data_IF_187506749039
#
_entry.id   IF_187506749039
#
_cell.length_a   1.000
_cell.length_b   1.000
_cell.length_c   1.000
_cell.angle_alpha   90.00
_cell.angle_beta   90.00
_cell.angle_gamma   90.00
#
_symmetry.space_group_name_H-M   'P 1'
#
loop_
_entity.id
_entity.type
_entity.pdbx_description
1 polymer ?
#
# COMPACT_ATOMS: atom_id res chain seq x y z
N UNK A 1 -3.92 -21.79 -21.38
CA UNK A 1 -2.41 -22.80 -21.71
C UNK A 1 -2.43 -22.31 -22.66
N UNK A 2 -1.93 -20.66 -23.32
CA UNK A 2 -1.15 -20.21 -24.32
C UNK A 2 -0.25 -19.04 -24.08
N UNK A 3 -0.33 -18.57 -22.47
CA UNK A 3 0.51 -17.38 -21.68
C UNK A 3 1.75 -18.07 -21.88
N UNK A 4 2.17 -19.78 -21.81
CA UNK A 4 3.48 -20.14 -20.71
C UNK A 4 3.91 -20.54 -21.52
N UNK A 5 4.73 -20.36 -22.77
CA UNK A 5 5.22 -20.77 -24.04
C UNK A 5 6.96 -19.87 -24.34
N UNK A 6 6.73 -18.69 -24.30
CA UNK A 6 7.36 -17.41 -24.84
C UNK A 6 8.80 -17.38 -24.02
N UNK A 7 9.04 -18.16 -22.81
CA UNK A 7 10.55 -17.24 -21.66
C UNK A 7 11.29 -18.29 -21.49
N UNK A 8 11.59 -19.50 -22.80
CA UNK A 8 12.66 -20.59 -22.87
C UNK A 8 13.68 -20.60 -23.72
N UNK A 9 14.46 -19.62 -23.68
CA UNK A 9 15.66 -19.97 -24.66
C UNK A 9 17.23 -19.35 -24.09
N UNK A 10 18.27 -19.96 -23.25
CA UNK A 10 19.66 -20.04 -23.28
C UNK A 10 20.01 -19.20 -21.86
N UNK A 11 20.50 -19.55 -21.33
CA UNK A 11 22.07 -18.92 -20.45
C UNK A 11 22.50 -20.56 -20.14
N UNK A 12 24.20 -20.03 -20.45
CA UNK A 12 24.83 -21.06 -20.23
C UNK A 12 25.53 -20.97 -18.48
N UNK A 13 26.18 -21.93 -17.94
CA UNK A 13 27.31 -21.55 -16.63
C UNK A 13 28.44 -21.22 -16.47
N UNK A 14 28.38 -20.26 -15.61
CA UNK A 14 30.09 -19.70 -15.23
C UNK A 14 30.26 -20.24 -13.82
N UNK A 15 31.65 -20.35 -13.48
CA UNK A 15 32.00 -20.79 -11.94
C UNK A 15 32.96 -19.77 -11.55
N UNK A 16 32.84 -19.77 -10.39
CA UNK A 16 34.15 -19.31 -9.67
C UNK A 16 34.91 -18.14 -9.05
N UNK A 17 33.76 -17.72 -8.33
CA UNK A 17 34.43 -17.38 -6.93
C UNK A 17 35.40 -16.12 -6.66
N UNK A 18 35.05 -14.60 -6.40
CA UNK A 18 34.85 -13.51 -5.79
C UNK A 18 33.83 -13.58 -4.89
N UNK A 19 32.76 -14.05 -5.40
CA UNK A 19 31.64 -13.54 -6.35
C UNK A 19 29.92 -13.20 -5.52
N UNK A 20 30.28 -13.66 -4.32
CA UNK A 20 28.77 -13.85 -3.06
C UNK A 20 27.83 -12.15 -3.76
N UNK A 21 28.85 -10.86 -3.58
CA UNK A 21 27.82 -9.90 -3.84
C UNK A 21 27.78 -9.45 -5.23
N UNK A 22 28.60 -9.64 -6.23
CA UNK A 22 28.85 -9.48 -7.50
C UNK A 22 27.57 -10.04 -7.83
N UNK A 23 27.84 -11.31 -8.19
CA UNK A 23 26.64 -11.90 -8.03
C UNK A 23 25.38 -11.64 -8.01
N UNK A 24 25.05 -11.54 -6.82
CA UNK A 24 23.69 -10.98 -6.15
C UNK A 24 23.27 -10.02 -7.45
N UNK A 25 23.96 -8.52 -7.33
CA UNK A 25 23.57 -7.77 -8.18
C UNK A 25 23.67 -8.12 -9.89
N UNK A 26 24.11 -8.76 -10.19
CA UNK A 26 24.08 -9.44 -11.59
C UNK A 26 22.29 -10.03 -11.40
N UNK A 27 22.20 -10.94 -10.97
CA UNK A 27 20.51 -11.35 -10.44
C UNK A 27 19.72 -10.63 -10.49
N UNK A 28 19.82 -9.41 -9.94
CA UNK A 28 19.18 -8.12 -9.21
C UNK A 28 18.83 -7.76 -11.11
N UNK A 29 20.39 -7.26 -11.63
CA UNK A 29 20.13 -6.95 -12.85
C UNK A 29 19.20 -7.56 -13.88
N UNK A 30 19.09 -8.96 -13.87
CA UNK A 30 18.64 -10.07 -14.50
C UNK A 30 17.42 -9.61 -14.84
N UNK A 31 16.90 -10.41 -13.22
CA UNK A 31 15.67 -10.13 -12.90
C UNK A 31 14.77 -8.37 -13.31
N UNK A 32 15.40 -7.51 -12.91
CA UNK A 32 14.74 -6.25 -12.59
C UNK A 32 14.48 -5.99 -14.17
N UNK A 33 14.80 -6.70 -15.47
CA UNK A 33 14.74 -6.13 -16.70
C UNK A 33 13.22 -7.34 -17.14
N UNK A 34 12.82 -7.91 -16.27
CA UNK A 34 11.43 -8.72 -16.68
C UNK A 34 10.31 -7.83 -16.14
N UNK A 35 9.26 -7.82 -16.86
CA UNK A 35 8.18 -6.88 -16.29
C UNK A 35 7.17 -8.10 -15.20
N UNK A 36 6.85 -7.32 -14.31
CA UNK A 36 6.02 -7.81 -13.40
C UNK A 36 5.18 -8.35 -13.99
N UNK A 37 4.06 -9.78 -13.90
CA UNK A 37 2.93 -10.15 -14.47
C UNK A 37 1.69 -10.02 -12.97
N UNK A 38 0.81 -8.99 -13.51
CA UNK A 38 0.00 -8.70 -12.90
C UNK A 38 -1.16 -9.60 -13.06
N UNK A 39 -1.78 -10.41 -11.82
CA UNK A 39 -2.97 -10.95 -11.46
C UNK A 39 -4.50 -10.41 -11.09
N UNK A 40 -5.65 -10.98 -11.40
CA UNK A 40 -7.24 -10.18 -11.42
C UNK A 40 -7.36 -11.48 -10.22
N UNK A 41 -8.16 -10.51 -8.90
CA UNK A 41 -8.52 -11.20 -7.82
C UNK A 41 -9.57 -12.60 -8.54
N UNK A 42 -10.27 -12.81 -9.47
CA UNK A 42 -10.90 -13.86 -10.42
C UNK A 42 -9.89 -14.94 -10.42
N UNK A 43 -8.77 -14.97 -11.40
CA UNK A 43 -7.73 -15.92 -11.28
C UNK A 43 -7.02 -16.26 -9.99
N UNK A 44 -6.72 -15.42 -9.05
CA UNK A 44 -6.52 -15.75 -7.64
C UNK A 44 -7.66 -16.51 -6.93
N UNK A 45 -9.13 -16.26 -7.05
CA UNK A 45 -10.22 -17.12 -6.44
C UNK A 45 -10.25 -18.29 -7.65
N UNK A 46 -10.24 -18.18 -8.59
CA UNK A 46 -10.45 -19.56 -9.56
C UNK A 46 -8.92 -20.60 -9.71
N UNK A 47 -8.28 -20.17 -9.19
CA UNK A 47 -6.85 -20.56 -9.25
C UNK A 47 -6.82 -21.46 -7.77
N UNK A 48 -7.58 -20.75 -6.44
CA UNK A 48 -7.94 -21.37 -5.14
C UNK A 48 -8.44 -22.35 -4.94
N UNK A 49 -9.88 -22.10 -6.15
CA UNK A 49 -11.44 -22.80 -5.15
C UNK A 49 -11.39 -24.21 -6.28
N UNK A 50 -10.74 -24.26 -7.42
CA UNK A 50 -10.75 -25.35 -8.25
C UNK A 50 -9.59 -26.62 -8.97
N UNK A 51 -8.35 -25.29 -8.73
CA UNK A 51 -7.43 -25.64 -9.72
C UNK A 51 -5.63 -25.96 -8.60
N UNK A 52 -6.11 -25.82 -7.57
CA UNK A 52 -5.23 -25.54 -6.06
C UNK A 52 -3.96 -26.63 -5.90
N UNK A 53 -3.57 -26.26 -7.40
CA UNK A 53 -2.01 -27.29 -7.58
C UNK A 53 -0.62 -26.47 -6.74
N UNK A 54 -0.17 -27.11 -5.53
CA UNK A 54 1.10 -26.47 -5.11
C UNK A 54 1.95 -26.22 -6.12
N UNK A 55 2.60 -27.35 -6.55
CA UNK A 55 3.38 -27.15 -7.72
C UNK A 55 3.69 -26.05 -8.94
N UNK A 56 2.00 -25.75 -9.13
CA UNK A 56 1.63 -24.94 -10.11
C UNK A 56 1.76 -23.02 -9.58
N UNK A 57 1.37 -23.09 -8.32
CA UNK A 57 1.64 -21.75 -7.80
C UNK A 57 3.42 -21.43 -7.29
N UNK A 58 4.10 -22.68 -6.58
CA UNK A 58 5.22 -22.39 -6.93
C UNK A 58 6.54 -22.36 -8.02
N UNK A 59 6.02 -22.64 -9.22
CA UNK A 59 6.43 -22.57 -10.13
C UNK A 59 5.85 -21.26 -11.03
N UNK A 60 4.86 -20.36 -10.20
CA UNK A 60 4.58 -19.49 -10.81
C UNK A 60 5.58 -18.31 -9.91
N UNK A 61 5.60 -18.44 -8.41
CA UNK A 61 6.13 -17.68 -7.51
C UNK A 61 7.54 -17.29 -7.48
N UNK A 62 8.53 -19.18 -7.71
CA UNK A 62 10.13 -18.52 -7.70
C UNK A 62 10.11 -17.85 -8.81
N UNK A 63 9.79 -17.54 -10.35
CA UNK A 63 9.55 -16.46 -10.46
C UNK A 63 9.32 -15.20 -10.75
N UNK A 64 7.95 -15.28 -10.09
CA UNK A 64 7.37 -14.05 -10.04
C UNK A 64 7.99 -13.27 -8.75
N UNK A 65 7.85 -13.48 -7.79
CA UNK A 65 8.74 -13.18 -6.75
C UNK A 65 10.16 -12.77 -6.75
N UNK A 66 11.23 -13.25 -7.26
CA UNK A 66 12.54 -12.33 -7.78
C UNK A 66 11.87 -11.10 -8.70
N UNK A 67 11.16 -11.34 -9.29
CA UNK A 67 11.43 -10.58 -10.42
C UNK A 67 10.52 -8.80 -9.91
N UNK A 68 9.41 -9.18 -8.76
CA UNK A 68 8.85 -8.01 -8.49
C UNK A 68 9.85 -7.56 -6.99
N UNK A 69 10.63 -8.23 -6.42
CA UNK A 69 11.87 -7.92 -5.88
C UNK A 69 12.87 -7.39 -6.42
N UNK A 70 13.42 -7.60 -7.73
CA UNK A 70 14.17 -7.13 -8.41
C UNK A 70 13.91 -5.56 -8.94
N UNK A 71 12.71 -5.66 -9.35
CA UNK A 71 12.15 -4.14 -10.00
C UNK A 71 12.63 -3.14 -8.76
N UNK A 72 12.26 -3.27 -7.55
CA UNK A 72 11.84 -2.35 -6.18
C UNK A 72 13.39 -1.81 -6.02
N UNK A 73 14.26 -3.45 -6.05
CA UNK A 73 15.96 -3.37 -6.14
C UNK A 73 16.67 -2.12 -6.75
N UNK A 74 16.42 -2.24 -7.53
CA UNK A 74 16.60 -1.15 -8.89
C UNK A 74 15.99 0.47 -8.90
N UNK A 75 15.00 0.67 -7.98
CA UNK A 75 14.55 1.75 -7.99
C UNK A 75 14.72 2.34 -6.71
N UNK A 76 14.99 1.97 -5.76
CA UNK A 76 16.09 1.89 -4.66
C UNK A 76 17.32 2.60 -4.66
N UNK A 77 18.03 1.91 -5.48
CA UNK A 77 19.35 2.26 -6.02
C UNK A 77 19.58 3.70 -6.77
N UNK A 78 18.12 4.23 -6.89
CA UNK A 78 17.60 5.29 -7.83
C UNK A 78 17.76 6.97 -6.63
N UNK A 79 17.65 6.62 -5.43
CA UNK A 79 17.24 7.40 -4.45
C UNK A 79 18.40 7.97 -4.22
N UNK A 80 18.14 9.33 -3.71
CA UNK A 80 19.39 10.43 -3.67
C UNK A 80 20.76 9.52 -2.34
N UNK A 81 22.08 9.38 -2.96
CA UNK A 81 22.99 9.05 -1.88
C UNK A 81 22.91 9.03 -0.57
N UNK A 82 22.72 10.59 0.05
CA UNK A 82 22.29 11.01 1.60
C UNK A 82 21.36 10.21 1.88
N UNK A 83 20.20 9.86 1.31
CA UNK A 83 19.12 9.06 1.74
C UNK A 83 19.25 7.69 2.14
N UNK A 84 20.22 7.07 0.94
CA UNK A 84 20.48 5.60 0.78
C UNK A 84 21.47 5.46 1.79
N UNK A 85 22.54 6.56 2.12
CA UNK A 85 23.19 6.63 3.48
C UNK A 85 23.11 6.84 4.86
N UNK A 86 21.50 6.62 4.89
CA UNK A 86 20.76 6.40 6.32
C UNK A 86 20.63 4.82 6.84
N UNK A 87 21.08 5.01 8.00
CA UNK A 87 20.98 3.22 8.73
C UNK A 87 19.59 2.63 8.37
N UNK A 88 18.64 3.11 8.86
CA UNK A 88 17.31 2.46 8.10
C UNK A 88 17.14 2.06 6.74
N UNK A 89 17.23 2.95 6.03
CA UNK A 89 17.15 3.11 4.53
C UNK A 89 18.28 1.45 4.18
N UNK A 90 19.61 1.50 4.81
CA UNK A 90 20.44 0.72 4.67
C UNK A 90 20.01 -0.87 5.31
N UNK A 91 19.37 -0.68 6.03
CA UNK A 91 18.45 -1.80 6.99
C UNK A 91 17.53 -2.54 5.87
N UNK A 92 16.87 -1.70 5.42
CA UNK A 92 15.32 -2.27 4.51
C UNK A 92 15.91 -2.86 3.29
N UNK A 93 16.68 -2.46 2.78
CA UNK A 93 17.72 -2.78 1.57
C UNK A 93 18.47 -4.29 1.67
N UNK A 94 18.75 -4.20 2.71
CA UNK A 94 19.23 -5.56 3.04
C UNK A 94 18.46 -6.69 3.44
N UNK A 95 16.96 -6.21 3.88
CA UNK A 95 16.57 -7.60 3.88
C UNK A 95 15.67 -7.61 2.69
N UNK A 96 15.81 -6.81 1.78
CA UNK A 96 15.38 -7.16 0.46
C UNK A 96 16.59 -7.82 -0.45
N UNK A 97 17.12 -7.43 -0.26
CA UNK A 97 18.56 -8.29 -0.78
C UNK A 97 19.08 -9.89 -0.54
N UNK A 98 18.25 -10.24 0.82
CA UNK A 98 18.60 -10.94 1.64
C UNK A 98 17.58 -12.19 1.01
N UNK A 99 16.66 -11.71 1.39
CA UNK A 99 15.07 -12.48 0.58
C UNK A 99 14.73 -12.54 -0.78
N UNK A 100 15.90 -11.62 -1.89
CA UNK A 100 15.88 -12.22 -3.26
C UNK A 100 17.08 -13.42 -3.70
N UNK A 101 17.66 -13.26 -2.64
CA UNK A 101 19.10 -14.20 -2.10
C UNK A 101 18.08 -15.83 -2.28
N UNK A 102 17.34 -15.62 -0.94
CA UNK A 102 16.97 -16.83 -0.87
C UNK A 102 15.62 -17.55 -1.63
N UNK A 103 15.37 -16.34 -2.31
CA UNK A 103 14.19 -16.61 -3.58
C UNK A 103 14.81 -17.31 -4.81
N UNK A 104 15.71 -17.17 -4.94
CA UNK A 104 16.96 -17.22 -6.60
C UNK A 104 16.93 -18.65 -6.00
N UNK A 105 17.33 -18.96 -5.21
CA UNK A 105 17.58 -20.72 -4.64
C UNK A 105 16.55 -21.73 -5.25
N UNK A 106 15.51 -21.35 -5.22
CA UNK A 106 14.58 -22.54 -5.79
C UNK A 106 14.06 -22.02 -7.30
N UNK A 107 14.89 -20.96 -7.99
CA UNK A 107 14.41 -21.33 -8.96
C UNK A 107 14.77 -22.10 -10.42
N UNK A 108 15.85 -23.15 -9.65
CA UNK A 108 16.36 -24.16 -10.76
C UNK A 108 15.90 -25.23 -10.32
N UNK A 109 15.13 -25.16 -8.87
CA UNK A 109 14.76 -26.73 -8.30
C UNK A 109 13.24 -27.41 -8.75
N UNK A 110 13.42 -28.32 -8.52
CA UNK A 110 12.45 -29.75 -9.65
C UNK A 110 10.52 -28.92 -8.74
N UNK A 111 9.73 -29.07 -9.38
CA UNK A 111 8.26 -28.56 -8.94
C UNK A 111 7.64 -30.05 -8.40
N UNK A 112 8.18 -31.22 -8.32
CA UNK A 112 8.16 -32.32 -8.14
C UNK A 112 8.63 -32.96 -6.96
N UNK A 113 9.85 -32.29 -6.34
CA UNK A 113 10.18 -32.74 -5.15
C UNK A 113 9.52 -31.99 -3.94
N UNK A 114 8.80 -32.89 -3.28
CA UNK A 114 7.79 -32.25 -1.99
C UNK A 114 8.87 -31.68 -0.78
N UNK A 115 9.79 -32.13 -0.75
CA UNK A 115 10.62 -31.47 0.15
C UNK A 115 11.25 -29.84 0.03
N UNK A 116 11.33 -29.63 -1.25
CA UNK A 116 11.75 -28.21 -2.15
C UNK A 116 10.24 -27.23 -1.91
N UNK A 117 9.14 -27.83 -2.24
CA UNK A 117 7.72 -27.24 -1.76
C UNK A 117 7.49 -26.91 -0.23
N UNK A 118 7.68 -27.83 0.62
CA UNK A 118 8.22 -27.83 2.21
C UNK A 118 9.06 -26.49 2.72
N UNK A 119 10.49 -26.56 2.16
CA UNK A 119 11.08 -25.55 1.93
C UNK A 119 10.74 -24.39 1.68
N UNK A 120 10.12 -24.50 0.91
CA UNK A 120 9.78 -22.76 -0.05
C UNK A 120 8.89 -22.09 0.71
N UNK A 121 7.40 -23.05 1.20
CA UNK A 121 6.77 -22.33 2.06
C UNK A 121 7.25 -21.48 3.46
N UNK A 122 8.36 -22.62 3.98
CA UNK A 122 9.26 -22.07 5.03
C UNK A 122 9.83 -20.76 4.85
N UNK A 123 10.38 -20.91 3.63
CA UNK A 123 11.12 -19.41 3.27
C UNK A 123 10.07 -18.25 3.13
N UNK A 124 9.23 -18.05 2.42
CA UNK A 124 8.11 -17.31 2.15
C UNK A 124 7.77 -16.97 3.64
N UNK A 125 7.22 -17.64 4.58
CA UNK A 125 6.96 -17.34 5.84
C UNK A 125 7.87 -16.63 6.36
N UNK A 126 9.43 -16.75 6.10
CA UNK A 126 10.48 -16.02 6.80
C UNK A 126 10.83 -14.93 6.19
N UNK A 127 10.46 -14.73 4.67
CA UNK A 127 10.68 -13.73 4.00
C UNK A 127 9.71 -12.68 4.36
N UNK A 128 8.28 -13.27 4.68
CA UNK A 128 6.98 -12.48 5.21
C UNK A 128 7.14 -11.95 6.78
N UNK A 129 8.31 -12.31 7.56
CA UNK A 129 8.01 -11.99 8.75
C UNK A 129 9.64 -11.03 8.92
N UNK A 130 10.75 -11.16 7.86
CA UNK A 130 11.53 -10.22 8.03
C UNK A 130 10.73 -8.90 7.37
N UNK A 131 10.26 -9.02 6.55
CA UNK A 131 9.29 -7.76 5.88
C UNK A 131 8.53 -6.95 6.85
N UNK A 132 7.96 -7.73 8.54
CA UNK A 132 7.29 -6.93 8.90
C UNK A 132 7.02 -5.35 9.29
N UNK A 133 8.30 -5.11 9.57
CA UNK A 133 8.87 -3.45 10.21
C UNK A 133 9.50 -2.86 8.71
N UNK A 134 9.12 -3.23 7.50
CA UNK A 134 9.62 -2.28 6.45
C UNK A 134 8.54 -1.03 6.38
N UNK A 135 7.69 -0.85 6.90
CA UNK A 135 7.12 0.11 6.76
C UNK A 135 7.33 1.36 7.96
N UNK A 136 7.24 1.13 9.16
CA UNK A 136 8.20 2.10 9.93
C UNK A 136 9.47 2.19 9.83
N UNK A 137 10.19 1.10 9.53
CA UNK A 137 11.71 1.39 9.09
C UNK A 137 12.00 2.39 7.74
N UNK A 138 11.40 2.10 6.63
CA UNK A 138 11.30 3.11 5.79
C UNK A 138 11.35 4.32 6.20
N UNK A 139 9.84 4.80 6.96
CA UNK A 139 9.17 5.85 7.35
C UNK A 139 10.53 6.82 8.05
N UNK A 140 11.23 6.07 9.12
CA UNK A 140 12.40 6.26 10.02
C UNK A 140 13.38 6.62 9.04
N UNK A 141 13.83 6.39 8.16
CA UNK A 141 14.73 6.64 6.86
C UNK A 141 14.39 7.77 6.22
N UNK A 142 13.42 7.94 6.03
CA UNK A 142 12.90 9.26 5.55
C UNK A 142 12.79 10.70 6.51
N UNK A 143 12.55 9.89 7.73
CA UNK A 143 12.57 11.06 8.69
C UNK A 143 14.15 11.74 9.15
N UNK A 144 15.01 10.89 9.24
CA UNK A 144 16.63 11.00 8.99
C UNK A 144 17.13 11.36 8.07
N UNK A 145 16.74 11.34 7.11
CA UNK A 145 17.02 11.89 6.14
C UNK A 145 16.34 13.54 6.19
N UNK A 146 15.41 14.12 6.07
CA UNK A 146 14.50 15.09 5.89
C UNK A 146 14.87 15.62 7.56
N UNK A 147 15.85 15.55 8.58
CA UNK A 147 15.97 15.86 10.15
C UNK A 147 17.34 16.18 9.49
N UNK A 148 18.50 16.06 9.00
CA UNK A 148 19.96 16.18 8.32
C UNK A 148 19.77 16.97 7.41
N UNK A 149 18.36 16.88 6.28
CA UNK A 149 19.03 17.44 4.97
C UNK A 149 17.88 18.35 4.54
N UNK A 150 18.01 19.60 4.33
CA UNK A 150 16.72 20.19 3.25
C UNK A 150 16.66 19.19 2.26
N UNK A 151 14.98 19.54 2.02
CA UNK A 151 15.14 18.89 1.32
C UNK A 151 14.12 19.41 0.08
N UNK A 152 14.64 19.67 -0.80
CA UNK A 152 14.33 20.60 -2.10
C UNK A 152 13.01 19.68 -2.64
N UNK A 153 11.69 20.84 -3.80
CA UNK A 153 10.60 20.07 -3.96
C UNK A 153 10.60 19.03 -4.80
N UNK A 154 11.78 18.91 -5.93
CA UNK A 154 11.91 17.92 -6.79
C UNK A 154 12.42 16.49 -6.13
N UNK A 155 13.08 16.66 -5.15
CA UNK A 155 13.72 15.31 -4.44
C UNK A 155 12.86 14.59 -3.34
N UNK A 156 12.08 16.04 -2.88
CA UNK A 156 10.20 15.43 -2.72
C UNK A 156 9.58 14.81 -3.15
N UNK A 157 9.44 15.20 -3.90
CA UNK A 157 8.70 14.20 -5.36
C UNK A 157 9.43 13.00 -5.97
N UNK A 158 9.93 12.97 -6.16
CA UNK A 158 11.24 11.58 -6.45
C UNK A 158 11.02 10.71 -5.26
N UNK A 159 11.02 10.86 -4.16
CA UNK A 159 10.76 10.50 -3.02
C UNK A 159 9.33 9.68 -2.33
N UNK A 160 8.59 10.62 -2.93
CA UNK A 160 6.85 10.06 -3.31
C UNK A 160 6.67 9.32 -4.28
N UNK A 161 6.99 9.96 -5.34
CA UNK A 161 7.29 8.45 -6.65
C UNK A 161 7.75 6.75 -6.25
N UNK A 162 8.67 7.11 -5.60
CA UNK A 162 9.43 5.95 -4.99
C UNK A 162 8.53 5.38 -3.83
N UNK A 163 8.00 5.89 -2.95
CA UNK A 163 7.16 5.69 -1.55
C UNK A 163 5.88 4.67 -2.03
N UNK A 164 5.12 5.62 -2.74
CA UNK A 164 4.40 4.62 -3.87
C UNK A 164 4.40 3.32 -4.21
N UNK A 165 5.23 3.50 -5.46
CA UNK A 165 5.98 2.23 -6.26
C UNK A 165 6.20 0.96 -5.27
N UNK A 166 6.99 1.59 -3.97
CA UNK A 166 7.80 0.30 -3.16
C UNK A 166 6.47 0.08 -2.50
N UNK A 167 5.83 0.91 -1.79
CA UNK A 167 4.59 0.24 -0.48
C UNK A 167 3.56 -0.64 -2.33
N UNK A 168 3.44 -0.06 -2.84
CA UNK A 168 2.52 -0.88 -3.90
C UNK A 168 3.40 -2.24 -4.32
N UNK A 169 4.28 -2.73 -4.23
CA UNK A 169 5.44 -3.70 -4.65
C UNK A 169 5.02 -4.27 -3.58
N UNK A 170 6.04 -4.14 -2.36
CA UNK A 170 4.92 -4.60 -0.94
C UNK A 170 3.73 -5.46 -0.65
N UNK A 171 2.76 -4.50 -1.36
CA UNK A 171 1.16 -5.19 -0.94
C UNK A 171 1.51 -6.08 -2.04
N UNK A 172 1.57 -5.92 -3.19
CA UNK A 172 1.92 -7.18 -4.28
C UNK A 172 2.62 -8.40 -3.53
N UNK A 173 3.52 -8.12 -3.12
CA UNK A 173 4.48 -9.40 -2.65
C UNK A 173 3.77 -10.70 -1.24
N UNK A 174 3.23 -9.33 -0.47
CA UNK A 174 2.47 -10.00 0.62
C UNK A 174 1.32 -10.90 0.25
N UNK A 175 0.46 -10.00 -0.79
CA UNK A 175 -0.62 -11.39 -1.13
C UNK A 175 0.03 -12.41 -1.84
N UNK A 176 0.59 -12.05 -2.85
CA UNK A 176 1.20 -13.56 -3.38
C UNK A 176 1.61 -14.55 -2.15
N UNK A 177 2.44 -14.24 -1.22
CA UNK A 177 2.84 -15.07 -0.44
C UNK A 177 1.79 -15.25 0.52
N UNK A 178 1.27 -14.52 0.95
CA UNK A 178 -0.24 -15.18 2.35
C UNK A 178 -1.01 -15.94 1.05
N UNK A 179 -1.05 -15.45 -0.09
CA UNK A 179 -2.36 -16.78 -1.17
C UNK A 179 -1.39 -17.95 -0.80
N UNK A 180 -0.29 -18.40 -1.19
CA UNK A 180 0.36 -19.83 -1.27
C UNK A 180 0.66 -19.80 0.41
N UNK A 181 0.89 -19.34 1.15
CA UNK A 181 0.85 -19.65 2.59
C UNK A 181 -0.08 -20.20 3.05
N UNK A 182 -1.02 -19.18 2.68
CA UNK A 182 -2.74 -19.59 3.13
C UNK A 182 -3.48 -21.19 2.62
N UNK A 183 -3.31 -21.23 1.23
CA UNK A 183 -3.71 -22.29 0.84
C UNK A 183 -3.14 -23.89 0.79
N UNK A 184 -1.73 -24.11 1.39
CA UNK A 184 -1.05 -25.06 0.95
C UNK A 184 -0.03 -25.04 2.09
N UNK A 185 0.10 -24.11 3.23
CA UNK A 185 0.53 -24.85 4.35
C UNK A 185 -0.15 -25.16 5.65
N UNK A 186 0.01 -26.66 5.53
CA UNK A 186 -0.75 -27.77 6.54
C UNK A 186 -0.82 -27.04 8.35
N UNK A 187 0.11 -26.44 8.75
CA UNK A 187 0.20 -25.92 9.83
C UNK A 187 -0.75 -24.52 10.72
N UNK A 188 -1.08 -24.26 8.98
CA UNK A 188 -1.75 -22.52 9.47
C UNK A 188 -3.41 -22.95 8.57
N UNK A 189 -3.59 -23.96 9.52
CA UNK A 189 -5.62 -23.80 9.74
C UNK A 189 -5.98 -22.79 10.10
N UNK A 190 -5.16 -21.83 10.61
CA UNK A 190 -6.00 -20.41 11.41
C UNK A 190 -6.98 -19.44 10.21
N UNK A 191 -7.23 -19.94 9.07
CA UNK A 191 -8.00 -19.26 7.92
C UNK A 191 -9.36 -19.60 8.23
N UNK A 192 -10.27 -18.30 7.83
CA UNK A 192 -11.69 -18.36 7.95
C UNK A 192 -12.25 -19.19 6.75
N UNK A 193 -12.88 -20.09 7.07
CA UNK A 193 -13.12 -21.77 6.29
C UNK A 193 -13.58 -21.58 4.98
N UNK A 194 -14.22 -20.51 4.58
CA UNK A 194 -14.90 -19.93 3.32
C UNK A 194 -14.03 -19.16 2.78
N UNK A 195 -12.94 -18.51 3.19
CA UNK A 195 -11.95 -18.05 2.54
C UNK A 195 -11.20 -18.70 1.33
N UNK A 196 -10.77 -18.37 0.35
CA UNK A 196 -9.80 -18.88 -0.72
C UNK A 196 -8.39 -18.07 -0.37
N UNK A 197 -7.33 -18.16 0.37
CA UNK A 197 -6.13 -17.84 0.36
C UNK A 197 -6.60 -16.97 1.95
N UNK A 198 -6.28 -15.15 1.24
CA UNK A 198 -7.00 -14.38 1.57
C UNK A 198 -7.97 -13.65 1.23
N UNK A 199 -8.57 -13.89 0.17
CA UNK A 199 -10.08 -13.54 -0.44
C UNK A 199 -11.03 -14.02 -0.23
N UNK A 200 -12.17 -13.07 0.44
CA UNK A 200 -13.36 -14.28 0.21
C UNK A 200 -14.43 -13.75 -0.62
N UNK A 201 -14.77 -15.01 -1.39
CA UNK A 201 -15.89 -14.75 -2.15
C UNK A 201 -16.75 -14.14 -2.08
N UNK A 202 -17.52 -14.06 -0.88
CA UNK A 202 -18.95 -13.25 -0.74
C UNK A 202 -18.66 -12.48 0.70
N UNK A 203 -17.07 -11.30 0.47
CA UNK A 203 -17.06 -10.71 1.19
C UNK A 203 -18.39 -9.47 1.74
N UNK A 204 -19.02 -9.30 3.00
CA UNK A 204 -20.06 -8.64 3.57
C UNK A 204 -18.93 -7.00 3.98
N UNK A 205 -19.38 -6.21 2.79
CA UNK A 205 -19.21 -4.80 3.01
C UNK A 205 -19.28 -4.26 4.47
N UNK A 206 -20.58 -4.37 4.93
CA UNK A 206 -21.03 -3.79 6.03
C UNK A 206 -20.72 -4.16 7.30
N UNK A 207 -20.39 -5.67 7.39
CA UNK A 207 -19.93 -5.84 8.32
C UNK A 207 -18.16 -5.58 8.58
N UNK A 208 -17.56 -5.50 7.56
CA UNK A 208 -16.19 -4.81 7.64
C UNK A 208 -16.14 -3.92 8.00
N UNK A 209 -16.83 -2.58 7.79
CA UNK A 209 -17.14 -1.42 7.87
C UNK A 209 -17.12 -1.08 10.05
N UNK A 210 -18.41 -1.99 10.14
CA UNK A 210 -18.12 -2.01 11.43
C UNK A 210 -17.39 -2.53 12.09
N UNK A 211 -16.63 -3.62 12.28
CA UNK A 211 -15.33 -3.82 12.66
C UNK A 211 -14.44 -3.05 12.56
N UNK A 212 -14.03 -2.16 11.45
CA UNK A 212 -13.08 -1.21 11.30
C UNK A 212 -13.48 0.09 12.01
N UNK A 213 -14.39 0.25 12.30
CA UNK A 213 -15.43 1.49 13.13
C UNK A 213 -15.18 0.93 14.43
N UNK A 214 -15.78 -0.40 14.70
CA UNK A 214 -15.44 -0.91 16.38
C UNK A 214 -14.12 -0.59 16.91
N UNK A 215 -12.96 -1.31 15.95
CA UNK A 215 -11.38 -1.36 16.54
C UNK A 215 -11.07 0.44 16.52
N UNK A 216 -11.72 0.92 15.72
CA UNK A 216 -10.85 2.80 15.90
C UNK A 216 -11.46 3.56 16.76
N UNK A 217 -13.07 3.09 17.27
CA UNK A 217 -14.13 3.32 18.66
C UNK A 217 -13.30 3.15 19.73
N UNK A 218 -12.27 1.81 19.91
CA UNK A 218 -12.03 1.72 20.85
C UNK A 218 -10.60 2.14 21.20
N UNK A 219 -9.96 2.58 20.61
CA UNK A 219 -8.79 3.17 20.48
C UNK A 219 -8.87 4.56 20.14
N UNK A 220 -9.94 5.22 19.81
CA UNK A 220 -10.11 6.87 20.16
C UNK A 220 -10.87 6.95 21.38
N UNK A 221 -11.51 5.91 22.26
CA UNK A 221 -12.12 5.88 23.32
C UNK A 221 -10.84 5.42 24.27
N UNK A 222 -10.09 4.98 23.99
CA UNK A 222 -8.75 5.14 25.49
C UNK A 222 -8.20 6.23 25.24
N UNK A 223 -7.88 6.96 24.53
CA UNK A 223 -7.07 8.33 24.36
C UNK A 223 -8.03 9.52 24.32
N UNK A 224 -9.46 9.95 24.15
CA UNK A 224 -10.21 10.79 24.12
C UNK A 224 -10.94 10.62 25.23
N UNK A 225 -11.18 9.19 26.12
CA UNK A 225 -12.36 9.14 26.43
C UNK A 225 -13.94 9.70 25.52
N UNK A 226 -13.72 9.29 24.66
CA UNK A 226 -15.14 9.66 23.70
C UNK A 226 -15.20 9.29 22.45
N UNK A 227 -15.65 9.16 21.51
CA UNK A 227 -16.18 8.81 20.54
C UNK A 227 -17.34 9.10 19.79
N UNK A 228 -17.75 9.51 18.38
CA UNK A 228 -18.65 10.00 17.68
C UNK A 228 -19.36 8.39 17.41
N UNK A 229 -20.30 8.59 16.83
CA UNK A 229 -20.98 7.38 17.00
C UNK A 229 -21.25 7.04 15.05
N UNK A 230 -21.51 5.94 14.65
CA UNK A 230 -21.45 5.35 13.37
C UNK A 230 -22.89 5.43 13.09
N UNK A 231 -23.30 6.49 12.02
CA UNK A 231 -24.52 5.99 11.40
C UNK A 231 -24.19 6.04 9.78
N UNK A 232 -24.46 4.48 9.64
CA UNK A 232 -24.30 3.63 8.32
C UNK A 232 -25.61 3.62 7.25
N UNK A 233 -25.52 4.08 6.11
CA UNK A 233 -26.37 3.64 5.40
C UNK A 233 -26.23 2.66 4.00
N UNK A 234 -26.70 2.04 3.20
CA UNK A 234 -26.55 0.71 2.61
C UNK A 234 -27.55 1.35 1.25
N UNK A 235 -26.65 1.02 0.30
CA UNK A 235 -28.18 1.27 -1.22
C UNK A 235 -27.32 -0.36 -1.86
N UNK A 236 -28.00 -1.09 -2.16
CA UNK A 236 -27.74 -2.34 -3.12
C UNK A 236 -28.33 -1.74 -4.63
N UNK A 237 -27.75 -1.25 -5.73
CA UNK A 237 -28.20 -0.81 -6.84
C UNK A 237 -28.09 -2.25 -7.89
N UNK A 238 -27.88 -3.10 -7.48
CA UNK A 238 -28.16 -4.57 -8.22
C UNK A 238 -29.04 -5.42 -7.45
N UNK A 239 -29.16 -5.62 -6.61
CA UNK A 239 -30.16 -6.45 -5.62
C UNK A 239 -30.95 -5.46 -4.46
N UNK A 240 -31.86 -4.42 -4.81
CA UNK A 240 -32.48 -3.74 -3.74
C UNK A 240 -33.02 -3.94 -2.75
N UNK A 241 -32.24 -4.13 -1.46
CA UNK A 241 -32.55 -4.56 0.06
C UNK A 241 -32.04 -5.45 0.48
N UNK A 242 -31.09 -6.13 -0.43
CA UNK A 242 -30.36 -7.38 0.11
C UNK A 242 -29.13 -6.45 0.02
N UNK A 243 -28.06 -7.57 1.50
CA UNK A 243 -26.81 -7.20 1.93
C UNK A 243 -25.52 -6.67 0.86
N UNK A 244 -25.02 -5.79 0.84
CA UNK A 244 -23.69 -5.88 -0.30
C UNK A 244 -22.52 -6.47 0.14
N UNK A 245 -22.51 -7.49 -0.47
CA UNK A 245 -21.21 -8.34 -0.82
C UNK A 245 -20.35 -8.63 -2.58
N UNK A 246 -19.02 -8.36 -1.99
CA UNK A 246 -18.59 -8.93 -3.11
C UNK A 246 -17.25 -9.53 -3.10
N UNK A 247 -16.47 -10.05 -4.14
CA UNK A 247 -15.00 -10.55 -3.72
C UNK A 247 -13.84 -10.11 -3.78
N UNK A 248 -13.45 -9.86 -2.42
CA UNK A 248 -12.19 -8.88 -2.05
C UNK A 248 -11.16 -9.63 -1.10
N UNK A 249 -10.04 -9.22 -0.86
CA UNK A 249 -9.37 -9.08 0.38
C UNK A 249 -10.46 -8.26 1.48
N UNK A 250 -10.90 -9.06 2.83
CA UNK A 250 -11.06 -8.23 3.89
C UNK A 250 -10.42 -7.21 4.62
N UNK A 251 -9.36 -7.90 4.68
CA UNK A 251 -7.71 -6.98 5.55
C UNK A 251 -7.58 -5.96 4.69
N UNK A 252 -7.42 -5.63 3.23
CA UNK A 252 -7.01 -4.68 2.80
C UNK A 252 -8.53 -3.70 2.82
N UNK A 253 -9.52 -4.21 3.05
CA UNK A 253 -10.89 -3.28 3.02
C UNK A 253 -10.83 -2.52 4.41
N UNK A 254 -10.41 -3.54 5.55
CA UNK A 254 -10.54 -3.32 6.85
C UNK A 254 -9.33 -2.28 7.08
N UNK A 255 -8.00 -2.58 6.57
CA UNK A 255 -6.82 -1.25 6.42
C UNK A 255 -7.35 0.05 6.55
N UNK A 256 -8.19 0.15 5.28
CA UNK A 256 -8.25 1.43 4.50
C UNK A 256 -9.16 2.28 5.43
N UNK A 257 -10.85 1.04 5.80
CA UNK A 257 -11.79 1.51 6.90
C UNK A 257 -11.34 2.31 8.16
N UNK A 258 -10.43 1.51 8.50
CA UNK A 258 -10.17 2.08 9.97
C UNK A 258 -8.72 2.93 9.86
N UNK A 259 -7.82 3.49 8.84
CA UNK A 259 -6.93 4.21 9.35
C UNK A 259 -7.95 5.80 8.76
N UNK A 260 -9.30 5.60 8.06
CA UNK A 260 -10.27 6.59 7.54
C UNK A 260 -10.93 6.59 9.10
N UNK A 261 -11.45 5.65 9.42
CA UNK A 261 -12.28 5.97 10.61
C UNK A 261 -11.69 6.78 12.04
N UNK A 262 -10.24 6.69 12.03
CA UNK A 262 -9.41 6.96 13.08
C UNK A 262 -9.23 8.50 13.04
N UNK A 263 -8.56 8.70 11.56
CA UNK A 263 -8.77 10.72 10.94
C UNK A 263 -9.87 10.61 11.36
N UNK A 264 -11.02 10.75 10.47
CA UNK A 264 -12.61 11.34 11.27
C UNK A 264 -12.67 11.04 12.42
N UNK A 265 -12.61 10.49 13.25
CA UNK A 265 -12.77 10.65 14.66
C UNK A 265 -12.33 11.21 15.74
N UNK A 266 -10.41 11.47 15.30
CA UNK A 266 -9.80 12.48 15.67
C UNK A 266 -10.48 13.62 15.47
N UNK A 267 -10.80 13.91 14.15
CA UNK A 267 -10.80 15.38 13.30
C UNK A 267 -12.40 15.94 14.49
N UNK A 268 -13.13 15.14 14.55
CA UNK A 268 -14.56 15.13 14.73
C UNK A 268 -14.45 15.17 16.59
N UNK A 269 -13.52 14.93 17.66
CA UNK A 269 -13.04 14.81 19.00
C UNK A 269 -12.66 16.27 18.79
N UNK A 270 -11.25 16.66 18.00
CA UNK A 270 -10.78 17.75 18.38
C UNK A 270 -11.20 19.01 18.06
N UNK A 271 -12.09 19.12 16.99
CA UNK A 271 -12.80 20.34 16.38
C UNK A 271 -14.40 20.48 17.64
N UNK A 272 -14.52 19.14 17.98
CA UNK A 272 -15.98 19.68 18.70
C UNK A 272 -15.93 19.16 20.22
N UNK A 273 -14.61 19.30 20.83
CA UNK A 273 -14.17 19.22 21.98
C UNK A 273 -14.99 19.81 23.40
N UNK A 274 -15.31 20.96 22.63
CA UNK A 274 -16.32 22.31 23.83
C UNK A 274 -17.60 21.67 23.76
N UNK A 275 -17.96 20.86 22.51
CA UNK A 275 -19.73 20.65 22.13
C UNK A 275 -20.32 19.39 23.26
N UNK A 276 -21.56 19.61 23.54
CA UNK A 276 -21.90 18.82 24.93
C UNK A 276 -22.13 17.38 24.05
N UNK A 277 -21.85 17.25 22.97
CA UNK A 277 -22.72 16.05 21.89
C UNK A 277 -21.50 15.79 20.53
N UNK A 278 -21.08 14.98 20.47
CA UNK A 278 -20.36 14.95 19.31
C UNK A 278 -21.43 14.60 17.57
N UNK A 279 -20.82 15.25 16.96
CA UNK A 279 -21.46 14.63 15.49
C UNK A 279 -21.34 13.30 14.79
N UNK A 280 -22.33 12.21 14.33
CA UNK A 280 -21.84 10.97 14.18
C UNK A 280 -21.35 11.06 12.73
N UNK A 281 -20.45 10.11 12.83
CA UNK A 281 -19.70 9.57 11.47
C UNK A 281 -20.70 8.94 10.51
N UNK A 282 -20.88 10.00 9.04
CA UNK A 282 -21.91 9.54 8.80
C UNK A 282 -21.38 8.65 6.82
N UNK A 283 -21.91 7.37 7.41
CA UNK A 283 -20.95 6.24 5.72
C UNK A 283 -22.37 5.68 5.24
N UNK A 284 -21.68 5.77 3.61
CA UNK A 284 -22.72 5.68 2.89
C UNK A 284 -22.07 4.29 1.85
N UNK A 285 -22.50 3.06 2.12
CA UNK A 285 -22.02 2.41 1.07
C UNK A 285 -23.19 1.94 -0.29
N UNK A 286 -22.24 2.07 -1.30
CA UNK A 286 -23.42 1.80 -2.52
C UNK A 286 -22.70 1.08 -3.91
N UNK A 287 -23.08 0.22 -3.58
CA UNK A 287 -23.23 -1.22 -5.20
C UNK A 287 -23.69 -0.56 -6.44
N UNK A 288 -22.95 -0.38 -7.03
CA UNK A 288 -23.79 -0.10 -8.49
C UNK A 288 -23.00 -0.97 -9.39
N UNK A 289 -23.59 -1.05 -10.71
CA UNK A 289 -23.55 -2.33 -12.17
C UNK A 289 -21.09 -2.40 -11.98
N UNK A 290 -20.70 -1.25 -11.97
CA UNK A 290 -19.30 -1.43 -12.11
C UNK A 290 -18.04 -1.41 -10.92
N UNK A 291 -18.81 -0.40 -10.13
CA UNK A 291 -17.73 0.01 -8.69
C UNK A 291 -19.16 -0.20 -8.03
N UNK A 292 -18.02 -0.16 -6.42
CA UNK A 292 -18.19 -0.19 -4.80
C UNK A 292 -18.00 1.14 -4.47
N UNK A 293 -18.75 1.89 -4.07
CA UNK A 293 -18.33 3.03 -3.38
C UNK A 293 -18.34 3.09 -1.79
N UNK A 294 -17.49 3.26 -1.14
CA UNK A 294 -17.94 3.75 0.36
C UNK A 294 -17.66 5.44 0.47
N UNK A 295 -18.47 5.81 0.49
CA UNK A 295 -18.17 7.68 1.41
C UNK A 295 -18.25 7.42 2.90
N UNK A 296 -17.21 8.11 3.42
CA UNK A 296 -17.25 8.30 5.17
C UNK A 296 -17.24 9.90 4.97
N UNK A 297 -17.86 10.32 5.94
CA UNK A 297 -17.94 11.80 5.92
C UNK A 297 -18.04 11.94 7.11
N UNK A 298 -17.21 13.19 8.04
CA UNK A 298 -17.42 13.35 9.19
C UNK A 298 -17.62 15.01 9.40
N UNK A 299 -18.06 15.78 10.57
CA UNK A 299 -18.16 17.19 10.47
C UNK A 299 -16.51 17.56 11.72
N UNK A 300 -15.29 17.56 11.20
CA UNK A 300 -14.38 17.26 12.29
C UNK A 300 -13.80 19.03 11.54
N UNK A 301 -14.72 19.44 11.37
CA UNK A 301 -14.34 21.16 10.72
C UNK A 301 -13.65 21.37 9.29
N UNK A 302 -13.28 20.16 9.04
CA UNK A 302 -12.35 20.14 7.24
C UNK A 302 -10.97 20.43 6.97
N UNK A 303 -10.11 20.53 5.85
CA UNK A 303 -9.02 21.14 5.33
C UNK A 303 -9.31 22.34 4.25
N UNK A 304 -8.08 23.30 4.31
CA UNK A 304 -7.83 23.95 3.82
C UNK A 304 -7.57 23.11 2.33
N UNK A 305 -8.08 23.79 0.64
CA UNK A 305 -8.07 22.89 -0.55
C UNK A 305 -6.36 22.86 -0.89
N UNK A 306 -5.83 23.61 -0.63
CA UNK A 306 -4.06 24.00 -1.04
C UNK A 306 -3.65 22.58 0.16
N UNK A 307 -4.13 22.44 1.72
CA UNK A 307 -3.57 21.04 2.03
C UNK A 307 -3.90 19.74 2.08
N UNK A 308 -5.24 19.68 1.08
CA UNK A 308 -5.62 18.20 0.59
C UNK A 308 -4.47 17.16 -0.35
N UNK A 309 -4.24 17.72 -1.09
CA UNK A 309 -3.25 16.82 -2.09
C UNK A 309 -1.82 16.74 -0.95
N UNK A 310 -1.05 17.81 -0.09
CA UNK A 310 -0.05 16.82 0.78
C UNK A 310 -0.66 16.34 1.99
N UNK A 311 -1.64 16.22 2.04
CA UNK A 311 -2.07 14.89 3.20
C UNK A 311 -1.85 13.12 2.74
N UNK A 312 -1.99 13.56 1.71
CA UNK A 312 -1.38 12.04 0.46
C UNK A 312 0.32 12.17 0.80
N UNK A 313 1.39 13.31 1.20
CA UNK A 313 2.39 12.86 1.26
C UNK A 313 3.49 12.57 2.25
N UNK A 314 3.95 11.53 1.78
CA UNK A 314 4.70 10.69 2.99
C UNK A 314 5.30 11.60 4.23
N UNK A 315 6.08 12.84 3.60
CA UNK A 315 6.43 13.53 4.48
C UNK A 315 6.02 14.61 5.26
N UNK A 316 4.63 14.66 5.47
CA UNK A 316 4.06 15.85 5.49
C UNK A 316 2.83 15.12 7.18
N UNK A 317 2.72 14.74 7.84
CA UNK A 317 2.12 14.78 8.93
C UNK A 317 1.59 16.58 9.67
N UNK A 318 0.36 16.21 10.42
CA UNK A 318 0.17 17.31 11.63
C UNK A 318 -0.01 16.49 12.69
N UNK A 319 0.12 15.06 13.23
CA UNK A 319 0.35 14.88 14.47
C UNK A 319 1.86 14.78 15.45
N UNK A 320 2.11 14.98 16.01
CA UNK A 320 3.32 14.81 16.73
C UNK A 320 4.05 13.31 16.58
N UNK A 321 5.66 13.57 16.45
CA UNK A 321 6.17 11.98 16.31
C UNK A 321 5.89 11.38 17.27
N UNK A 322 5.55 9.54 16.92
CA UNK A 322 5.28 8.54 17.74
C UNK A 322 6.54 7.86 18.43
N UNK A 323 7.03 7.82 19.87
CA UNK A 323 8.33 7.84 20.12
C UNK A 323 8.09 5.95 19.75
N UNK A 324 8.95 5.29 18.94
CA UNK A 324 9.68 3.96 18.75
C UNK A 324 9.99 2.91 19.94
N UNK A 325 9.99 3.43 21.10
CA UNK A 325 10.28 2.85 22.33
C UNK A 325 9.01 2.39 22.20
N UNK A 326 7.72 3.06 22.23
CA UNK A 326 6.78 2.56 23.05
C UNK A 326 5.54 1.60 22.16
N UNK A 327 6.45 0.99 21.69
CA UNK A 327 5.56 -0.25 21.25
C UNK A 327 4.49 -1.09 21.53
N UNK A 328 3.64 -1.00 23.07
CA UNK A 328 2.59 -0.88 23.81
C UNK A 328 0.95 -0.24 23.31
N UNK A 329 1.39 0.62 22.09
CA UNK A 329 0.41 1.44 22.30
C UNK A 329 0.37 1.99 20.81
N UNK A 330 -0.59 1.47 19.98
CA UNK A 330 -0.79 1.73 18.68
C UNK A 330 -1.12 3.68 18.56
N UNK A 331 -0.32 4.38 18.58
CA UNK A 331 -0.95 5.67 18.71
C UNK A 331 -2.19 6.22 17.54
N UNK A 332 -3.38 6.81 17.90
CA UNK A 332 -4.33 7.17 17.13
C UNK A 332 -4.27 7.56 15.64
N UNK A 333 -2.74 8.30 16.13
CA UNK A 333 -1.90 9.31 14.96
C UNK A 333 -0.81 8.61 14.94
N UNK A 334 0.05 9.01 13.69
CA UNK A 334 1.18 8.44 13.84
C UNK A 334 2.48 9.34 12.75
N UNK A 335 3.07 8.80 11.97
CA UNK A 335 3.86 8.87 10.86
C UNK A 335 3.39 9.62 9.61
N UNK A 336 2.19 9.90 9.50
CA UNK A 336 1.33 10.07 8.27
C UNK A 336 1.38 9.34 7.29
N UNK A 337 1.08 7.46 7.45
CA UNK A 337 1.54 6.97 6.42
C UNK A 337 0.29 6.23 6.12
N UNK A 338 -0.81 6.30 7.27
CA UNK A 338 -2.34 5.59 6.84
C UNK A 338 -2.63 6.26 5.50
N UNK A 339 -3.01 7.34 5.13
CA UNK A 339 -3.66 7.94 4.54
C UNK A 339 -3.16 7.29 2.86
N UNK A 340 -1.99 7.77 2.85
CA UNK A 340 -1.36 7.19 1.37
C UNK A 340 -1.26 6.04 1.20
N UNK A 341 -0.98 5.37 2.22
CA UNK A 341 -1.06 3.31 2.22
C UNK A 341 -2.27 2.82 1.55
N UNK A 342 -3.46 3.80 2.62
CA UNK A 342 -4.94 3.36 2.43
C UNK A 342 -5.24 3.49 0.47
N UNK A 343 -4.70 4.54 -0.01
CA UNK A 343 -5.12 4.83 -1.31
C UNK A 343 -3.84 3.92 -2.19
N UNK A 344 -3.43 3.00 -1.80
CA UNK A 344 -2.31 2.38 -2.38
C UNK A 344 -2.84 1.11 -2.65
N UNK A 345 -3.92 0.60 -1.47
CA UNK A 345 -4.39 -0.32 -0.83
C UNK A 345 -5.84 -0.39 -2.05
N UNK A 346 -6.47 0.61 -2.57
CA UNK A 346 -7.47 0.99 -2.88
C UNK A 346 -7.32 0.83 -4.22
N UNK A 347 -5.96 1.66 -4.70
CA UNK A 347 -5.89 1.54 -5.75
C UNK A 347 -4.83 -0.04 -6.44
N UNK A 348 -4.44 -0.74 -5.49
CA UNK A 348 -3.95 -2.32 -6.12
C UNK A 348 -4.68 -3.02 -6.43
N UNK A 349 -6.17 -2.97 -6.83
CA UNK A 349 -6.95 -3.73 -7.48
C UNK A 349 -8.09 -2.45 -8.13
N UNK A 350 -7.34 -1.83 -8.50
CA UNK A 350 -8.08 -0.79 -9.65
C UNK A 350 -8.77 0.20 -9.15
N UNK A 351 -9.27 0.66 -8.17
CA UNK A 351 -9.75 1.32 -7.28
C UNK A 351 -9.35 2.44 -7.37
N UNK A 352 -9.77 3.66 -6.11
CA UNK A 352 -9.15 5.05 -5.93
C UNK A 352 -9.35 5.55 -4.51
N UNK A 353 -8.80 6.27 -3.67
CA UNK A 353 -9.43 6.58 -2.78
C UNK A 353 -9.17 8.55 -2.73
N UNK A 354 -10.45 8.92 -2.68
CA UNK A 354 -10.28 11.02 -2.69
C UNK A 354 -10.59 11.14 -1.30
N UNK A 355 -10.42 12.54 -1.41
CA UNK A 355 -10.78 13.25 -0.01
C UNK A 355 -11.48 14.45 -0.50
N UNK A 356 -12.62 14.65 0.19
CA UNK A 356 -13.44 16.56 -0.72
C UNK A 356 -13.32 16.83 1.34
N UNK A 357 -12.63 18.14 1.34
CA UNK A 357 -13.30 18.35 2.32
C UNK A 357 -13.65 20.40 1.82
N UNK A 358 -14.32 20.63 2.98
CA UNK A 358 -15.04 21.92 3.39
C UNK A 358 -14.60 22.60 4.39
N UNK A 359 -13.46 23.67 4.36
CA UNK A 359 -12.75 24.00 5.50
C UNK A 359 -13.71 25.04 6.36
N UNK A 360 -14.14 24.47 7.78
CA UNK A 360 -14.56 25.06 8.68
C UNK A 360 -15.78 23.78 8.57
N UNK A 361 -16.08 23.07 7.91
CA UNK A 361 -17.12 21.85 8.12
C UNK A 361 -17.06 20.53 8.25
N UNK A 362 -16.32 20.28 7.50
CA UNK A 362 -16.09 18.59 7.46
C UNK A 362 -15.58 17.59 6.27
N UNK A 363 -14.86 16.36 6.12
CA UNK A 363 -14.17 16.04 5.40
C UNK A 363 -14.85 14.61 4.60
N UNK A 364 -15.31 14.53 3.44
CA UNK A 364 -15.78 13.19 3.19
C UNK A 364 -14.56 12.39 2.16
N UNK A 365 -14.35 11.25 2.78
CA UNK A 365 -13.74 10.20 2.15
C UNK A 365 -14.22 9.53 1.28
N UNK A 366 -13.90 9.03 -0.28
CA UNK A 366 -14.53 7.99 -1.04
C UNK A 366 -13.88 6.87 -1.23
N UNK A 367 -13.66 5.84 -0.82
CA UNK A 367 -12.83 5.02 -1.42
C UNK A 367 -14.05 4.13 -2.78
N UNK A 368 -13.37 3.93 -3.91
CA UNK A 368 -13.91 3.08 -4.80
C UNK A 368 -13.13 1.91 -4.99
N UNK A 369 -14.11 0.81 -5.00
CA UNK A 369 -13.44 -0.29 -5.29
C UNK A 369 -14.46 -1.21 -6.85
N UNK A 370 -13.80 -2.24 -7.60
CA UNK A 370 -14.46 -2.83 -8.73
C UNK A 370 -15.47 -3.89 -7.95
N UNK A 371 -16.39 -3.67 -8.72
CA UNK A 371 -17.42 -4.79 -8.15
C UNK A 371 -17.43 -6.25 -8.87
N UNK A 372 -16.31 -6.05 -9.87
CA UNK A 372 -16.35 -6.94 -10.84
C UNK A 372 -15.04 -7.70 -10.46
N UNK A 373 -14.88 -9.02 -10.16
CA UNK A 373 -13.66 -9.42 -9.84
C UNK A 373 -12.25 -10.01 -11.01
N UNK A 374 -13.55 -9.43 -12.03
CA UNK A 374 -12.37 -9.69 -13.46
C UNK A 374 -11.85 -8.65 -14.04
N UNK A 375 -12.23 -7.27 -13.54
CA UNK A 375 -11.46 -6.15 -13.80
C UNK A 375 -10.54 -6.03 -12.68
N UNK A 376 -10.52 -6.32 -10.84
CA UNK A 376 -9.87 -6.39 -10.02
C UNK A 376 -8.38 -6.47 -10.44
N UNK A 377 -7.46 -5.95 -11.11
CA UNK A 377 -6.68 -6.56 -11.56
C UNK A 377 -5.75 -6.06 -11.00
N UNK A 378 -3.95 -6.43 -10.04
CA UNK A 378 -2.96 -6.01 -9.60
C UNK A 378 -2.36 -4.53 -10.70
N UNK A 379 -2.62 -3.80 -9.95
CA UNK A 379 -1.60 -2.39 -10.49
C UNK A 379 -0.26 -2.72 -9.96
N UNK A 380 0.98 -2.50 -10.48
CA UNK A 380 2.20 -2.96 -10.16
C UNK A 380 3.29 -1.74 -10.73
N UNK A 381 4.31 -1.89 -9.75
CA UNK A 381 5.51 -0.61 -10.09
C UNK A 381 6.31 -1.45 -11.48
N UNK A 382 6.90 -1.03 -12.41
CA UNK A 382 7.23 -1.55 -13.59
C UNK A 382 8.74 -0.48 -13.58
N UNK A 383 9.80 -1.43 -13.58
CA UNK A 383 10.92 -0.84 -13.44
C UNK A 383 11.53 -0.52 -15.01
N UNK A 384 11.54 0.19 -15.62
CA UNK A 384 12.34 0.45 -16.88
C UNK A 384 12.87 1.72 -17.10
N UNK A 385 12.89 2.47 -18.37
CA UNK A 385 13.66 3.84 -19.03
C UNK A 385 12.64 4.66 -17.86
N UNK A 386 11.43 4.71 -18.61
CA UNK A 386 10.39 5.63 -18.43
C UNK A 386 9.96 5.47 -16.41
N UNK A 387 10.47 4.61 -15.80
CA UNK A 387 10.62 5.06 -14.50
C UNK A 387 12.05 5.26 -13.91
N UNK A 388 13.09 5.38 -14.48
CA UNK A 388 14.11 5.87 -14.45
C UNK A 388 14.25 7.57 -14.54
N UNK A 389 13.52 7.77 -15.76
CA UNK A 389 13.81 9.11 -16.17
C UNK A 389 12.96 9.73 -14.82
N UNK A 390 12.00 9.62 -14.34
CA UNK A 390 11.56 10.12 -12.87
C UNK A 390 12.33 11.06 -11.67
N UNK A 391 13.62 10.03 -11.55
CA UNK A 391 14.61 9.85 -10.53
C UNK A 391 15.62 10.82 -11.14
N UNK A 392 15.46 11.52 -12.91
CA UNK A 392 16.36 11.94 -13.29
C UNK A 392 16.56 13.37 -13.51
N UNK A 393 14.93 13.76 -13.29
CA UNK A 393 13.96 15.01 -13.82
C UNK A 393 14.86 15.97 -12.75
N UNK A 394 15.33 17.37 -13.41
CA UNK A 394 15.37 18.37 -12.52
C UNK A 394 14.46 19.16 -12.75
N UNK A 395 14.92 20.53 -11.73
CA UNK A 395 13.73 21.63 -11.46
C UNK A 395 13.62 22.12 -13.25
N UNK A 396 11.91 21.81 -13.65
CA UNK A 396 11.67 22.95 -14.16
C UNK A 396 11.01 24.21 -13.98
N UNK A 397 11.07 24.87 -15.24
CA UNK A 397 10.10 26.21 -14.78
C UNK A 397 8.73 25.89 -14.70
N UNK A 398 8.14 26.94 -13.95
CA UNK A 398 6.55 26.57 -13.65
C UNK A 398 6.12 26.97 -14.70
N UNK A 399 4.83 26.01 -15.05
CA UNK A 399 4.25 25.94 -16.19
C UNK A 399 3.21 27.37 -16.24
N UNK A 400 2.68 27.73 -15.02
CA UNK A 400 2.10 29.42 -14.60
C UNK A 400 2.95 30.41 -14.05
N UNK A 401 2.03 31.77 -13.98
CA UNK A 401 2.87 32.63 -13.38
C UNK A 401 2.99 32.26 -12.20
N UNK A 402 3.87 32.25 -11.31
CA UNK A 402 3.79 32.47 -9.82
C UNK A 402 3.81 34.31 -9.78
N UNK A 403 2.80 34.56 -8.76
CA UNK A 403 3.18 35.90 -8.16
C UNK A 403 3.95 36.50 -7.41
N UNK A 404 4.41 37.87 -7.93
CA UNK A 404 5.20 38.18 -6.41
C UNK A 404 4.91 38.06 -5.17
N UNK A 405 5.91 37.96 -4.18
CA UNK A 405 5.62 37.82 -2.79
C UNK A 405 5.23 39.41 -2.08
N UNK A 406 5.74 40.47 -3.25
CA UNK A 406 5.08 41.68 -2.50
C UNK A 406 4.48 42.45 -3.72
N UNK A 407 3.20 42.15 -3.86
CA UNK A 407 2.35 42.75 -4.70
C UNK A 407 2.90 43.57 -4.68
N UNK A 408 2.80 45.16 -6.08
CA UNK A 408 2.97 46.34 -6.12
C UNK A 408 1.26 46.76 -5.83
N UNK A 409 1.87 47.75 -4.94
CA UNK A 409 0.19 48.67 -4.48
C UNK A 409 -0.53 50.02 -5.76
N UNK A 410 -0.92 49.12 -6.47
CA UNK A 410 -1.11 50.42 -7.56
C UNK A 410 -1.89 51.47 -7.19
N UNK A 411 -2.52 51.63 -6.06
CA UNK A 411 -3.21 52.72 -5.30
C UNK A 411 -2.66 54.05 -5.15
N UNK A 412 -0.66 53.78 -5.19
CA UNK A 412 0.03 54.72 -4.07
C UNK A 412 0.59 55.12 -5.40
N UNK A 413 0.34 55.05 -6.74
CA UNK A 413 0.84 55.91 -7.80
C UNK A 413 0.18 56.85 -8.69
N UNK A 414 -0.92 56.58 -8.57
CA UNK A 414 -1.76 57.59 -9.06
C UNK A 414 -1.55 59.12 -8.52
N UNK A 415 -0.74 59.47 -7.69
CA UNK A 415 -0.70 60.51 -6.52
C UNK A 415 0.48 61.49 -6.96
N UNK A 416 1.40 61.33 -7.89
CA UNK A 416 2.39 61.95 -8.34
C UNK A 416 2.01 62.80 -9.58
#
# INVERSE_FOLDING_TARGET
MKAARIALRSAAPLAGASAGSGRLMQEVEQFSRFSPSPLSIKQLLDFGSTNGCERTSFSFLRQELPVRFANILKEIDLLPDKLLGTPSVKLVKSWYLQSLKELIEFHQKSPDDQKVLSDFIDTLIRVRNRHHDVVPTMAQGIIEYKDTFKVDPVTNQNIQYFLDRFYMSRISTRMLMNQHTLLFDDKSRSGHPRHIGSIDPCCDVVEVVNDAYESSKMLCDQYYLTSPELKLTQVNGKAPGEPISIVYVPSHLFHMLFELFKNSMRATVEFQENSPTLSPIEVIVVLGKEDLAIKISDRGGGVPVRKIERLFSYMYSTAPRPNVDDARNTPLAGFGYGLPISRLYAKYFQGDLNLYSICGYGTDAIIYLKALSTESVEKLPVFNKSASKHYQTTSEADDWCVPSKGPKNMAKQSAA
#
